data_IF_565394266507
#
_entry.id   IF_565394266507
#
_cell.length_a   1.000
_cell.length_b   1.000
_cell.length_c   1.000
_cell.angle_alpha   90.00
_cell.angle_beta   90.00
_cell.angle_gamma   90.00
#
_symmetry.space_group_name_H-M   'P 1'
#
loop_
_entity.id
_entity.type
_entity.pdbx_description
1 polymer ?
#
# COMPACT_ATOMS: atom_id res chain seq x y z
N UNK A 1 24.66 18.43 -17.94
CA UNK A 1 23.54 18.81 -16.81
C UNK A 1 22.56 20.03 -17.70
N UNK A 2 21.63 20.19 -18.03
CA UNK A 2 20.82 21.04 -18.36
C UNK A 2 20.30 22.14 -16.86
N UNK A 3 20.62 23.16 -17.11
CA UNK A 3 20.80 23.97 -16.08
C UNK A 3 18.77 23.98 -16.25
N UNK A 4 17.98 23.48 -16.26
CA UNK A 4 16.45 23.08 -15.66
C UNK A 4 16.14 25.24 -15.10
N UNK A 5 15.43 25.63 -16.77
CA UNK A 5 14.42 27.22 -16.48
C UNK A 5 14.00 27.16 -14.62
N UNK A 6 13.86 28.24 -13.84
CA UNK A 6 12.91 28.39 -13.45
C UNK A 6 11.44 28.44 -13.48
N UNK A 7 10.68 26.89 -13.07
CA UNK A 7 9.43 26.45 -13.42
C UNK A 7 8.31 27.69 -13.10
N UNK A 8 8.03 28.55 -13.87
CA UNK A 8 7.09 29.82 -13.16
C UNK A 8 5.55 29.40 -12.57
N UNK A 9 5.33 29.32 -11.88
CA UNK A 9 4.19 28.64 -10.83
C UNK A 9 3.28 29.30 -11.71
N UNK A 10 2.44 28.74 -12.48
CA UNK A 10 1.16 29.22 -12.87
C UNK A 10 -0.26 29.58 -12.15
N UNK A 11 -0.58 30.29 -12.22
CA UNK A 11 -1.82 31.01 -11.32
C UNK A 11 -3.03 29.43 -11.32
N UNK A 12 -3.48 29.44 -10.47
CA UNK A 12 -4.40 28.68 -10.27
C UNK A 12 -5.77 28.42 -11.32
N UNK A 13 -5.80 29.89 -12.11
CA UNK A 13 -6.87 30.12 -13.04
C UNK A 13 -6.08 28.88 -14.69
N UNK A 14 -5.15 29.61 -14.70
CA UNK A 14 -4.42 28.54 -15.88
C UNK A 14 -4.40 27.21 -15.85
N UNK A 15 -3.82 26.74 -14.57
CA UNK A 15 -3.82 25.43 -13.93
C UNK A 15 -5.96 24.64 -14.44
N UNK A 16 -6.53 25.51 -14.20
CA UNK A 16 -7.78 25.04 -14.14
C UNK A 16 -8.49 25.23 -15.48
N UNK A 17 -8.02 26.49 -16.26
CA UNK A 17 -7.84 26.47 -18.10
C UNK A 17 -7.27 25.20 -18.55
N UNK A 18 -6.25 24.72 -18.13
CA UNK A 18 -5.43 23.44 -18.80
C UNK A 18 -6.15 22.45 -18.55
N UNK A 19 -7.08 21.72 -16.92
CA UNK A 19 -7.60 20.65 -16.83
C UNK A 19 -8.95 20.73 -17.98
N UNK A 20 -9.88 21.85 -18.41
CA UNK A 20 -11.10 21.95 -19.00
C UNK A 20 -10.59 21.75 -20.31
N UNK A 21 -9.79 21.77 -20.43
CA UNK A 21 -8.99 22.16 -21.99
C UNK A 21 -8.39 20.55 -22.44
N UNK A 22 -8.34 19.58 -21.55
CA UNK A 22 -7.88 18.31 -21.83
C UNK A 22 -8.61 17.28 -22.54
N UNK A 23 -8.43 16.97 -23.56
CA UNK A 23 -9.31 15.97 -24.48
C UNK A 23 -8.35 14.49 -25.17
N UNK A 24 -6.83 14.55 -24.56
CA UNK A 24 -6.14 13.38 -25.14
C UNK A 24 -5.62 13.62 -23.96
N UNK A 25 -4.90 12.09 -23.99
CA UNK A 25 -4.25 11.44 -22.69
C UNK A 25 -3.09 12.93 -22.89
N UNK A 26 -2.02 12.77 -23.86
CA UNK A 26 -1.06 13.73 -23.53
C UNK A 26 -1.44 14.99 -23.23
N UNK A 27 -2.70 15.52 -23.38
CA UNK A 27 -2.86 17.21 -22.61
C UNK A 27 -3.29 16.57 -21.00
N UNK A 28 -3.75 15.47 -21.10
CA UNK A 28 -4.00 15.12 -19.61
C UNK A 28 -2.88 14.90 -18.46
N UNK A 29 -1.78 14.34 -19.10
CA UNK A 29 -0.59 13.97 -18.83
C UNK A 29 0.16 15.82 -18.19
N UNK A 30 -0.15 16.80 -19.40
CA UNK A 30 0.68 17.87 -19.55
C UNK A 30 -0.41 18.34 -18.14
N UNK A 31 -1.73 18.14 -18.26
CA UNK A 31 -2.23 18.86 -17.26
C UNK A 31 -2.00 18.76 -15.55
N UNK A 32 -1.67 17.19 -15.48
CA UNK A 32 -1.09 16.56 -14.15
C UNK A 32 -0.21 17.60 -14.21
N UNK A 33 1.15 17.25 -14.66
CA UNK A 33 2.64 18.12 -14.37
C UNK A 33 1.88 19.63 -14.34
N UNK A 34 1.45 20.26 -14.29
CA UNK A 34 1.15 22.09 -13.91
C UNK A 34 0.30 21.55 -12.71
N UNK A 35 -0.75 20.90 -12.07
CA UNK A 35 -0.80 20.74 -11.64
C UNK A 35 -0.54 20.13 -9.84
N UNK A 36 0.67 19.33 -10.20
CA UNK A 36 1.29 18.69 -9.33
C UNK A 36 2.37 19.74 -8.80
N UNK A 37 2.92 20.19 -9.80
CA UNK A 37 3.54 21.14 -9.57
C UNK A 37 3.49 22.61 -8.53
N UNK A 38 2.01 22.78 -8.57
CA UNK A 38 0.86 23.93 -8.23
C UNK A 38 0.94 23.45 -6.92
N UNK A 39 0.28 21.87 -6.39
CA UNK A 39 0.01 21.53 -5.42
C UNK A 39 1.63 21.65 -4.56
N UNK A 40 2.64 21.21 -4.32
CA UNK A 40 3.89 21.09 -4.17
C UNK A 40 4.58 22.51 -3.68
N UNK A 41 4.43 23.74 -4.58
CA UNK A 41 4.82 25.00 -4.08
C UNK A 41 3.52 25.56 -3.36
N UNK A 42 2.53 25.04 -3.35
CA UNK A 42 1.26 25.84 -2.23
C UNK A 42 1.32 25.21 -0.65
N UNK A 43 1.87 23.77 -0.96
CA UNK A 43 2.64 22.85 0.38
C UNK A 43 3.94 23.66 1.01
N UNK A 44 4.43 24.14 -0.10
CA UNK A 44 5.97 24.48 0.51
C UNK A 44 5.57 26.31 1.03
N UNK A 45 4.70 27.05 0.81
CA UNK A 45 4.74 28.18 0.89
C UNK A 45 3.20 28.51 2.50
N UNK A 46 2.43 27.06 2.78
CA UNK A 46 1.85 27.11 3.65
C UNK A 46 2.74 26.61 4.70
N UNK A 47 3.62 26.04 4.77
CA UNK A 47 4.56 25.13 5.48
C UNK A 47 5.51 26.51 6.10
N UNK A 48 5.97 27.22 5.02
CA UNK A 48 6.93 28.48 5.76
C UNK A 48 5.52 29.46 6.46
N UNK A 49 4.72 29.70 5.80
CA UNK A 49 4.04 30.35 7.02
C UNK A 49 3.63 29.70 8.09
N UNK A 50 3.31 28.62 8.38
CA UNK A 50 2.77 28.63 9.50
C UNK A 50 4.22 28.17 10.37
N UNK A 51 5.59 28.19 9.79
CA UNK A 51 6.61 28.05 10.59
C UNK A 51 7.02 29.45 11.23
N UNK A 52 6.82 30.46 10.44
CA UNK A 52 7.04 31.75 10.64
C UNK A 52 6.25 32.54 11.83
N UNK A 53 4.82 31.98 11.75
CA UNK A 53 3.94 31.70 12.80
C UNK A 53 4.21 30.87 14.15
N UNK A 54 4.50 30.09 13.97
CA UNK A 54 4.96 29.23 15.38
C UNK A 54 6.16 30.28 16.02
N UNK A 55 7.11 30.69 15.54
CA UNK A 55 8.31 31.43 15.77
C UNK A 55 7.94 32.76 16.25
N UNK A 56 7.17 33.56 15.34
CA UNK A 56 6.30 34.83 15.95
C UNK A 56 5.86 34.44 17.75
N UNK A 57 5.17 33.67 17.89
CA UNK A 57 4.46 33.58 19.08
C UNK A 57 5.01 32.98 20.03
N UNK A 58 6.32 32.18 19.61
CA UNK A 58 7.55 31.26 20.37
C UNK A 58 7.99 32.95 21.31
N UNK A 59 8.56 34.09 20.56
CA UNK A 59 8.45 35.09 20.82
C UNK A 59 8.26 35.91 21.49
N UNK A 60 6.60 35.99 21.64
CA UNK A 60 5.64 36.91 21.86
C UNK A 60 4.96 36.36 23.18
N UNK A 61 5.61 34.92 23.24
CA UNK A 61 5.04 34.59 25.16
C UNK A 61 5.45 35.20 26.30
N UNK A 62 4.00 35.97 26.31
CA UNK A 62 4.36 36.75 27.70
C UNK A 62 4.77 36.02 29.15
N UNK A 63 5.65 36.58 30.05
CA UNK A 63 6.46 35.93 31.00
C UNK A 63 4.78 36.86 31.89
N UNK A 64 4.17 36.14 31.86
CA UNK A 64 3.12 35.72 33.64
C UNK A 64 2.58 37.58 33.61
N UNK A 65 2.19 38.24 33.11
CA UNK A 65 0.99 39.16 33.70
C UNK A 65 -0.72 38.90 32.99
N UNK A 66 -1.13 38.78 34.22
CA UNK A 66 -2.64 38.88 34.07
C UNK A 66 -3.17 39.90 33.44
N UNK A 67 -3.62 40.33 32.08
CA UNK A 67 -4.29 41.29 32.08
C UNK A 67 -5.53 41.07 31.51
N UNK A 68 -6.35 42.06 32.65
CA UNK A 68 -7.60 42.10 32.68
C UNK A 68 -8.38 42.38 31.14
N UNK A 69 -9.89 41.29 30.87
CA UNK A 69 -10.32 41.79 29.68
C UNK A 69 -11.46 43.09 29.55
N UNK A 70 -10.98 43.85 28.85
CA UNK A 70 -12.40 44.74 28.28
C UNK A 70 -12.89 44.92 26.96
N UNK A 71 -13.39 44.45 26.37
CA UNK A 71 -14.57 43.75 25.13
C UNK A 71 -14.78 45.52 24.87
N UNK A 72 -14.02 45.92 23.81
CA UNK A 72 -14.47 46.39 22.55
C UNK A 72 -13.87 46.36 21.14
N UNK A 73 -14.41 46.16 20.36
CA UNK A 73 -14.09 45.57 18.90
C UNK A 73 -12.57 45.61 18.69
N UNK A 74 -11.80 44.94 18.61
CA UNK A 74 -10.46 44.68 18.32
C UNK A 74 -10.33 44.24 16.95
N UNK A 75 -10.02 45.15 15.92
CA UNK A 75 -9.82 44.66 14.02
C UNK A 75 -9.28 43.31 14.31
N UNK A 76 -9.57 42.67 12.87
CA UNK A 76 -8.94 41.25 13.26
C UNK A 76 -7.37 41.16 12.85
N UNK A 77 -6.89 39.99 13.96
CA UNK A 77 -5.22 40.10 13.96
C UNK A 77 -4.57 39.31 13.15
N UNK A 78 -3.36 39.64 12.74
CA UNK A 78 -2.89 39.90 11.64
C UNK A 78 -2.65 37.93 11.46
N UNK A 79 -2.72 37.08 12.44
CA UNK A 79 -2.32 35.88 12.35
C UNK A 79 -4.53 35.31 11.79
N UNK A 80 -5.27 36.20 11.81
CA UNK A 80 -6.58 35.46 11.19
C UNK A 80 -6.64 36.07 9.87
N UNK A 81 -5.78 36.99 9.26
CA UNK A 81 -5.79 37.33 7.71
C UNK A 81 -4.84 36.13 7.02
N UNK A 82 -3.39 35.90 8.29
CA UNK A 82 -2.72 34.66 7.46
C UNK A 82 -3.04 33.41 7.96
N UNK A 83 -4.05 32.94 8.59
CA UNK A 83 -4.86 31.95 8.35
C UNK A 83 -5.98 31.56 7.38
N UNK A 84 -6.77 32.46 7.24
CA UNK A 84 -7.32 32.68 6.10
C UNK A 84 -6.56 32.64 4.46
N UNK A 85 -5.53 33.27 4.32
CA UNK A 85 -4.79 33.29 3.32
C UNK A 85 -4.81 31.85 2.94
N UNK A 86 -4.58 30.98 4.49
CA UNK A 86 -3.91 29.57 4.01
C UNK A 86 -4.97 28.46 3.79
N UNK A 87 -6.31 28.79 4.66
CA UNK A 87 -7.50 27.84 4.14
C UNK A 87 -7.69 28.62 2.52
N UNK A 88 -7.91 29.55 2.41
CA UNK A 88 -7.86 30.04 0.66
C UNK A 88 -6.83 28.86 0.14
N UNK A 89 -6.20 28.66 0.41
CA UNK A 89 -5.05 28.15 -0.75
C UNK A 89 -5.14 26.44 -0.87
N UNK A 90 -5.40 26.12 0.56
CA UNK A 90 -6.01 24.94 0.50
C UNK A 90 -7.57 24.85 -0.39
N UNK A 91 -8.59 25.44 -0.11
CA UNK A 91 -9.53 25.67 -0.97
C UNK A 91 -9.13 25.30 -2.07
N UNK A 92 -8.62 26.06 -2.96
CA UNK A 92 -7.68 26.07 -4.38
C UNK A 92 -6.99 24.60 -4.75
N UNK A 93 -6.33 24.41 -3.78
CA UNK A 93 -5.48 23.00 -4.37
C UNK A 93 -6.73 22.00 -4.30
N UNK A 94 -7.59 21.84 -3.14
CA UNK A 94 -9.39 20.87 -3.23
C UNK A 94 -9.87 20.98 -4.43
N UNK A 95 -9.96 22.05 -4.81
CA UNK A 95 -11.36 22.45 -6.28
C UNK A 95 -10.48 21.85 -7.52
N UNK A 96 -9.28 22.31 -7.34
CA UNK A 96 -8.11 22.09 -8.90
C UNK A 96 -8.19 20.65 -8.95
N UNK A 97 -7.73 19.48 -7.57
CA UNK A 97 -7.36 17.90 -7.68
C UNK A 97 -9.08 17.62 -7.87
N UNK A 98 -9.71 18.34 -7.22
CA UNK A 98 -10.87 17.49 -7.99
C UNK A 98 -11.70 17.96 -9.07
N UNK A 99 -11.31 18.95 -9.52
CA UNK A 99 -12.13 19.58 -10.85
C UNK A 99 -11.02 18.58 -12.09
N UNK A 100 -9.79 18.01 -11.92
CA UNK A 100 -8.70 17.39 -12.36
C UNK A 100 -9.21 15.90 -12.14
N UNK A 101 -9.46 15.08 -11.48
CA UNK A 101 -10.38 13.78 -10.81
C UNK A 101 -11.62 14.00 -11.75
N UNK A 102 -12.47 14.79 -11.98
CA UNK A 102 -13.84 14.52 -12.77
C UNK A 102 -13.54 14.64 -14.26
N UNK A 103 -12.13 15.78 -14.95
CA UNK A 103 -11.94 15.32 -16.26
C UNK A 103 -11.27 14.28 -16.24
N UNK A 104 -10.06 13.44 -15.74
CA UNK A 104 -10.22 12.40 -15.48
C UNK A 104 -10.96 11.10 -16.55
N UNK A 105 -11.99 11.30 -15.18
CA UNK A 105 -12.98 9.86 -15.67
C UNK A 105 -13.96 10.80 -16.46
N UNK A 106 -14.42 11.95 -16.63
CA UNK A 106 -14.81 12.19 -18.15
C UNK A 106 -14.04 12.18 -19.29
N UNK A 107 -12.57 12.13 -19.22
CA UNK A 107 -12.07 11.77 -21.10
C UNK A 107 -12.04 9.97 -20.56
N UNK A 108 -11.64 9.40 -19.77
CA UNK A 108 -12.06 8.18 -19.52
C UNK A 108 -13.22 7.43 -20.05
N UNK A 109 -14.19 8.47 -19.75
CA UNK A 109 -15.83 7.79 -20.41
C UNK A 109 -15.80 8.11 -21.88
N UNK A 110 -15.44 9.15 -22.28
CA UNK A 110 -15.53 9.82 -23.60
C UNK A 110 -14.52 9.23 -24.68
N UNK A 111 -13.53 8.55 -24.22
CA UNK A 111 -12.41 8.37 -24.97
C UNK A 111 -12.25 7.01 -25.40
N UNK A 112 -12.77 5.99 -24.44
CA UNK A 112 -13.33 4.71 -24.58
C UNK A 112 -14.27 3.87 -24.32
N UNK A 113 -15.16 4.60 -24.94
CA UNK A 113 -16.76 4.22 -24.93
C UNK A 113 -16.68 2.65 -25.56
N UNK A 114 -16.05 2.05 -25.85
CA UNK A 114 -15.63 0.47 -25.52
C UNK A 114 -14.42 -0.36 -25.43
N UNK A 115 -13.73 0.40 -24.11
CA UNK A 115 -12.97 -0.14 -23.94
C UNK A 115 -12.94 -1.61 -22.81
N UNK A 116 -13.80 -2.11 -23.12
CA UNK A 116 -13.97 -4.11 -22.13
C UNK A 116 -12.63 -4.49 -22.31
N UNK A 117 -11.48 -3.69 -23.82
CA UNK A 117 -10.72 -4.76 -24.16
C UNK A 117 -9.28 -4.29 -23.79
N UNK A 118 -9.32 -2.78 -24.09
CA UNK A 118 -7.95 -2.68 -23.48
C UNK A 118 -7.63 -2.31 -21.77
N UNK A 119 -8.61 -2.59 -20.57
CA UNK A 119 -8.17 -3.20 -19.70
C UNK A 119 -7.61 -4.32 -19.67
N UNK A 120 -8.27 -5.54 -20.51
CA UNK A 120 -7.40 -6.34 -20.28
C UNK A 120 -6.04 -6.85 -20.89
N UNK A 121 -5.49 -5.45 -22.02
CA UNK A 121 -4.00 -5.51 -22.81
C UNK A 121 -3.61 -4.64 -21.06
N UNK A 122 -2.64 -5.61 -20.83
CA UNK A 122 -2.22 -5.44 -19.51
C UNK A 122 -0.88 -4.31 -19.26
N UNK A 123 -0.49 -3.82 -20.41
CA UNK A 123 0.63 -2.65 -20.82
C UNK A 123 -0.20 -1.47 -22.48
N UNK A 124 -1.39 -1.11 -22.07
CA UNK A 124 -1.80 0.15 -22.40
C UNK A 124 -1.00 1.50 -21.79
N UNK A 125 -0.10 1.62 -22.49
CA UNK A 125 0.85 2.60 -21.12
C UNK A 125 -0.06 3.75 -20.52
N UNK A 126 -1.09 4.23 -20.96
CA UNK A 126 -2.05 5.08 -20.67
C UNK A 126 -2.47 4.87 -19.52
N UNK A 127 -3.38 3.75 -18.80
CA UNK A 127 -4.11 3.07 -18.08
C UNK A 127 -2.82 3.14 -16.72
N UNK A 128 -2.24 1.90 -16.82
CA UNK A 128 -0.94 2.58 -15.72
C UNK A 128 -0.48 3.56 -15.02
N UNK A 129 0.04 4.33 -16.02
CA UNK A 129 0.22 5.92 -15.84
C UNK A 129 -1.13 6.88 -14.93
N UNK A 130 -2.07 6.80 -15.28
CA UNK A 130 -3.00 7.41 -14.72
C UNK A 130 -3.58 6.92 -13.23
N UNK A 131 -3.28 5.46 -12.90
CA UNK A 131 -3.07 5.05 -11.71
C UNK A 131 -2.49 5.51 -11.38
N UNK A 132 -0.80 5.81 -10.91
CA UNK A 132 -0.21 6.16 -10.77
C UNK A 132 -0.07 8.15 -10.55
N UNK A 133 -0.87 8.43 -11.45
CA UNK A 133 -0.90 10.00 -11.29
C UNK A 133 -1.70 10.23 -10.24
N UNK A 134 -3.15 9.57 -9.95
CA UNK A 134 -3.81 8.89 -9.28
C UNK A 134 -3.44 8.98 -7.59
N UNK A 135 -2.49 8.05 -7.59
CA UNK A 135 -1.95 7.56 -6.23
C UNK A 135 -1.18 8.59 -5.67
N UNK A 136 0.03 9.46 -6.86
CA UNK A 136 0.91 9.85 -5.82
C UNK A 136 -0.11 11.90 -5.89
N UNK A 137 -1.40 11.66 -6.70
CA UNK A 137 -1.88 13.07 -6.38
C UNK A 137 -2.39 12.83 -4.77
N UNK A 138 -2.75 11.46 -4.42
CA UNK A 138 -3.49 10.96 -3.42
C UNK A 138 -2.62 11.20 -1.84
N UNK A 139 -1.15 11.23 -1.86
CA UNK A 139 -0.38 10.96 -1.55
C UNK A 139 0.19 12.45 -1.59
N UNK A 140 0.24 13.17 -2.56
CA UNK A 140 0.68 14.72 -2.23
C UNK A 140 -0.13 15.60 -1.51
N UNK A 141 -1.56 15.17 -1.72
CA UNK A 141 -2.64 15.37 -0.61
C UNK A 141 -2.54 15.40 0.61
N UNK A 142 -2.48 13.68 1.07
CA UNK A 142 -2.19 13.39 2.44
C UNK A 142 -0.82 14.28 3.44
N UNK A 143 -0.26 14.47 2.19
CA UNK A 143 0.97 15.34 2.89
C UNK A 143 0.90 16.78 3.62
N UNK A 144 -0.16 17.53 2.83
CA UNK A 144 -0.70 18.38 3.59
C UNK A 144 -0.90 18.32 5.62
N UNK A 145 -1.34 17.19 5.58
CA UNK A 145 -2.09 16.86 7.02
C UNK A 145 -0.86 16.47 7.73
N UNK A 146 0.14 17.71 8.09
CA UNK A 146 0.71 17.42 9.13
C UNK A 146 0.19 18.19 10.55
N UNK A 147 1.47 18.01 11.64
CA UNK A 147 1.21 18.65 12.68
C UNK A 147 0.99 20.25 13.13
N UNK A 148 2.02 20.72 12.06
CA UNK A 148 2.51 21.90 12.41
C UNK A 148 1.13 22.38 11.83
N UNK A 149 0.90 22.33 10.63
CA UNK A 149 -0.48 23.00 9.64
C UNK A 149 -1.21 22.60 10.42
N UNK A 150 -1.82 21.45 10.86
CA UNK A 150 -2.78 21.42 12.03
C UNK A 150 -3.70 22.57 12.77
N UNK A 151 -1.90 22.26 13.50
CA UNK A 151 -1.82 23.02 14.93
C UNK A 151 -2.10 24.87 14.54
N UNK A 152 -1.30 25.07 13.37
CA UNK A 152 -1.91 26.43 12.44
C UNK A 152 -2.89 26.75 12.90
N UNK A 153 -3.72 26.03 11.17
CA UNK A 153 -5.15 26.78 11.48
C UNK A 153 -6.19 25.65 12.49
N UNK A 154 -5.78 25.39 13.67
CA UNK A 154 -6.41 25.17 14.90
C UNK A 154 -6.29 25.83 16.02
N UNK A 155 -5.90 26.77 15.69
CA UNK A 155 -5.80 27.77 17.16
C UNK A 155 -7.28 29.01 17.18
N UNK A 156 -7.38 28.73 18.48
CA UNK A 156 -8.42 29.41 18.81
C UNK A 156 -8.49 30.87 18.99
N UNK A 157 -8.37 31.23 17.54
CA UNK A 157 -8.79 32.64 17.66
C UNK A 157 -9.78 32.87 16.48
N UNK A 158 -10.51 31.76 16.06
CA UNK A 158 -11.73 31.99 15.05
C UNK A 158 -12.97 31.32 16.46
N UNK A 159 -13.83 32.60 16.68
CA UNK A 159 -15.33 32.21 17.46
C UNK A 159 -15.88 31.85 16.63
N UNK A 160 -16.10 32.37 15.37
CA UNK A 160 -16.57 31.52 14.43
C UNK A 160 -16.58 30.75 13.27
N UNK A 161 -15.41 29.93 13.99
CA UNK A 161 -15.19 28.11 13.60
C UNK A 161 -16.00 27.42 13.46
N UNK A 162 -16.57 27.35 12.02
CA UNK A 162 -18.26 26.99 11.72
C UNK A 162 -18.09 25.72 12.05
N UNK A 163 -18.80 25.22 12.49
CA UNK A 163 -19.86 24.23 13.28
C UNK A 163 -19.42 22.54 12.94
N UNK A 164 -18.92 22.64 12.26
CA UNK A 164 -18.54 21.69 10.90
C UNK A 164 -17.12 20.70 11.37
N UNK A 165 -17.14 20.72 12.86
CA UNK A 165 -16.01 19.93 13.60
C UNK A 165 -17.15 18.58 13.59
N UNK A 166 -16.78 18.05 12.65
CA UNK A 166 -16.94 16.00 12.93
C UNK A 166 -15.85 15.79 13.63
N UNK A 167 -16.74 15.02 14.83
CA UNK A 167 -15.66 14.97 15.79
C UNK A 167 -14.12 14.04 15.38
N UNK A 168 -13.34 14.38 15.37
CA UNK A 168 -12.07 13.72 14.97
C UNK A 168 -11.26 14.53 13.81
N UNK A 169 -12.17 14.94 12.58
CA UNK A 169 -11.28 15.44 11.51
C UNK A 169 -10.64 16.70 11.71
N UNK A 170 -9.34 16.64 11.21
CA UNK A 170 -8.58 18.11 10.84
C UNK A 170 -9.29 19.02 9.91
N UNK A 171 -8.63 19.96 10.46
CA UNK A 171 -8.76 21.27 10.01
C UNK A 171 -8.44 21.15 7.93
N UNK A 172 -7.28 20.77 8.16
CA UNK A 172 -6.46 20.36 6.58
C UNK A 172 -7.88 19.54 6.32
N UNK A 173 -8.14 17.94 6.44
CA UNK A 173 -8.62 17.33 5.91
C UNK A 173 -10.16 17.84 5.76
N UNK A 174 -10.90 18.51 6.07
CA UNK A 174 -12.06 19.04 5.85
C UNK A 174 -11.76 20.73 5.33
N UNK A 175 -10.81 21.19 4.52
CA UNK A 175 -10.57 22.11 3.38
C UNK A 175 -10.07 21.30 2.27
N UNK A 176 -10.11 20.22 2.04
CA UNK A 176 -9.01 19.10 1.48
C UNK A 176 -10.37 18.05 1.06
N UNK A 177 -11.65 17.99 2.02
CA UNK A 177 -12.92 16.90 1.57
C UNK A 177 -12.96 17.00 0.43
N UNK A 178 -13.33 17.91 -0.56
CA UNK A 178 -13.82 17.90 -1.87
C UNK A 178 -12.91 16.88 -3.03
N UNK A 179 -11.52 17.15 -2.82
CA UNK A 179 -10.73 16.52 -3.44
C UNK A 179 -10.52 15.25 -3.05
N UNK A 180 -10.25 15.04 -2.09
CA UNK A 180 -10.21 13.41 -1.48
C UNK A 180 -11.68 12.70 -1.42
N UNK A 181 -12.85 13.60 -1.64
CA UNK A 181 -14.35 12.69 -2.30
C UNK A 181 -13.95 12.37 -3.81
N UNK A 182 -13.86 14.00 -4.54
CA UNK A 182 -13.70 13.48 -5.97
C UNK A 182 -12.57 12.34 -6.47
N UNK A 183 -11.87 12.13 -5.72
CA UNK A 183 -10.99 10.97 -5.67
C UNK A 183 -10.88 9.40 -5.26
N UNK A 184 -11.88 9.45 -4.22
CA UNK A 184 -12.58 8.48 -3.62
C UNK A 184 -14.07 8.03 -4.49
N UNK A 185 -14.03 8.91 -5.01
CA UNK A 185 -15.43 8.76 -6.24
C UNK A 185 -14.52 8.35 -7.40
N UNK A 186 -13.95 8.59 -7.78
CA UNK A 186 -12.56 8.27 -9.05
C UNK A 186 -12.23 6.50 -9.01
N UNK A 187 -11.59 6.33 -7.41
CA UNK A 187 -11.33 4.68 -7.23
C UNK A 187 -12.73 3.85 -7.51
N UNK A 188 -13.46 4.52 -6.37
CA UNK A 188 -14.84 3.06 -6.54
C UNK A 188 -15.57 3.20 -7.90
N UNK A 189 -15.93 3.94 -8.37
CA UNK A 189 -16.02 4.08 -10.19
C UNK A 189 -15.07 3.10 -11.13
N UNK A 190 -13.86 3.35 -10.70
CA UNK A 190 -13.00 2.55 -11.24
C UNK A 190 -13.36 1.08 -10.69
N UNK A 191 -13.27 0.80 -9.47
CA UNK A 191 -13.32 -0.61 -9.11
C UNK A 191 -14.58 -1.29 -9.40
N UNK A 192 -15.91 -0.68 -9.52
CA UNK A 192 -16.81 -0.84 -10.05
C UNK A 192 -16.88 -1.46 -11.40
N UNK A 193 -16.54 -0.82 -12.33
CA UNK A 193 -15.85 -1.11 -13.44
C UNK A 193 -15.33 -2.39 -13.93
N UNK A 194 -14.48 -2.49 -12.67
CA UNK A 194 -13.46 -3.61 -12.81
C UNK A 194 -14.43 -4.73 -12.97
N UNK A 195 -15.04 -4.70 -11.13
CA UNK A 195 -15.66 -5.61 -11.51
C UNK A 195 -17.07 -6.44 -12.33
N UNK A 196 -17.55 -5.53 -13.10
CA UNK A 196 -18.68 -5.59 -14.13
C UNK A 196 -17.66 -6.46 -14.84
N UNK A 197 -16.27 -5.68 -14.95
CA UNK A 197 -15.77 -6.80 -16.36
C UNK A 197 -15.18 -7.77 -16.08
N UNK A 198 -15.03 -8.08 -14.70
CA UNK A 198 -14.79 -9.44 -14.18
C UNK A 198 -15.85 -10.58 -14.15
N UNK A 199 -17.13 -9.78 -14.20
CA UNK A 199 -18.63 -10.63 -14.19
C UNK A 199 -18.84 -11.05 -15.86
N UNK A 200 -18.35 -10.12 -16.82
CA UNK A 200 -18.41 -10.20 -17.99
C UNK A 200 -17.19 -11.46 -18.66
N UNK A 201 -16.04 -11.51 -18.01
CA UNK A 201 -15.18 -12.10 -18.29
C UNK A 201 -15.04 -13.47 -17.66
N UNK A 202 -16.09 -13.81 -16.56
CA UNK A 202 -16.55 -14.66 -15.64
C UNK A 202 -17.57 -15.79 -16.25
N UNK A 203 -18.23 -14.87 -17.19
CA UNK A 203 -19.63 -15.06 -18.24
C UNK A 203 -19.38 -16.04 -19.16
N UNK A 204 -17.73 -16.03 -19.36
CA UNK A 204 -17.50 -16.36 -20.68
C UNK A 204 -17.33 -18.13 -20.30
N UNK A 205 -17.70 -18.99 -21.69
CA UNK A 205 -17.40 -20.27 -21.54
C UNK A 205 -15.93 -21.09 -21.19
N UNK A 206 -15.25 -20.53 -21.78
CA UNK A 206 -13.74 -20.60 -21.29
C UNK A 206 -13.41 -19.33 -20.17
N UNK A 207 -12.58 -19.34 -19.52
CA UNK A 207 -12.13 -18.25 -18.80
C UNK A 207 -10.43 -17.89 -19.38
N UNK A 208 -10.54 -16.85 -19.35
CA UNK A 208 -9.00 -16.16 -20.01
C UNK A 208 -8.28 -15.76 -18.27
N UNK A 209 -7.77 -16.71 -17.69
CA UNK A 209 -6.86 -16.84 -16.50
C UNK A 209 -6.02 -15.64 -16.65
N UNK A 210 -5.56 -14.97 -17.50
CA UNK A 210 -4.53 -13.90 -17.07
C UNK A 210 -5.30 -12.34 -17.01
N UNK A 211 -6.54 -12.44 -18.27
CA UNK A 211 -7.16 -11.26 -18.01
C UNK A 211 -7.70 -11.37 -16.59
N UNK A 212 -8.45 -12.42 -15.94
CA UNK A 212 -9.01 -12.68 -14.93
C UNK A 212 -8.01 -11.92 -13.35
N UNK A 213 -6.90 -12.62 -13.78
CA UNK A 213 -6.01 -12.39 -12.72
C UNK A 213 -5.79 -10.76 -12.51
N UNK A 214 -5.53 -10.46 -14.20
CA UNK A 214 -4.88 -8.88 -13.72
C UNK A 214 -6.34 -7.83 -13.66
N UNK A 215 -7.39 -8.26 -13.86
CA UNK A 215 -9.03 -7.45 -13.51
C UNK A 215 -8.74 -7.28 -11.81
N UNK A 216 -8.77 -8.93 -11.29
CA UNK A 216 -8.39 -9.03 -9.79
C UNK A 216 -7.38 -7.97 -9.17
N UNK A 217 -6.18 -7.86 -10.03
CA UNK A 217 -4.82 -6.94 -9.58
C UNK A 217 -5.42 -5.37 -9.73
N UNK A 218 -6.24 -5.24 -10.67
CA UNK A 218 -6.73 -3.71 -10.62
C UNK A 218 -7.90 -3.79 -9.65
N UNK A 219 -8.62 -4.23 -9.30
CA UNK A 219 -10.33 -4.39 -8.65
C UNK A 219 -9.33 -3.78 -6.48
N UNK A 220 -8.19 -4.83 -6.66
CA UNK A 220 -7.58 -4.75 -5.09
C UNK A 220 -6.88 -3.23 -5.08
N UNK A 221 -6.28 -3.09 -6.71
CA UNK A 221 -5.18 -1.82 -6.47
C UNK A 221 -6.24 -0.53 -6.01
N UNK A 222 -7.52 -0.50 -6.48
CA UNK A 222 -8.62 0.72 -6.17
C UNK A 222 -9.33 0.65 -5.26
N UNK A 223 -8.91 -0.11 -4.52
CA UNK A 223 -9.57 -0.16 -2.57
C UNK A 223 -8.81 0.18 -1.79
N UNK A 224 -9.36 1.46 -1.44
CA UNK A 224 -8.65 2.09 -0.34
C UNK A 224 -7.61 1.49 0.70
N UNK A 225 -8.23 0.75 1.34
CA UNK A 225 -7.29 0.17 2.67
C UNK A 225 -6.16 -1.30 2.26
N UNK A 226 -4.85 -0.81 2.22
CA UNK A 226 -4.33 -1.82 2.23
C UNK A 226 -4.14 -2.46 3.73
N UNK A 227 -4.96 -3.36 3.97
CA UNK A 227 -4.90 -4.32 5.08
C UNK A 227 -3.41 -4.11 5.33
N UNK A 228 -2.51 -4.03 6.29
CA UNK A 228 -1.13 -3.77 6.60
C UNK A 228 -1.15 -5.55 7.07
N UNK A 229 -0.80 -6.01 5.98
CA UNK A 229 -0.30 -7.59 6.34
C UNK A 229 0.50 -8.14 7.95
N UNK A 230 0.65 -6.83 8.27
CA UNK A 230 1.89 -7.21 9.59
C UNK A 230 0.82 -7.32 11.01
N UNK A 231 -0.33 -6.48 10.68
CA UNK A 231 -1.41 -6.57 11.53
C UNK A 231 -1.90 -7.94 12.21
N UNK A 232 -1.90 -9.05 10.96
CA UNK A 232 -1.98 -10.49 10.97
C UNK A 232 -1.14 -10.66 11.93
N UNK A 233 0.18 -10.46 12.07
CA UNK A 233 1.02 -10.83 12.93
C UNK A 233 1.38 -10.45 14.17
N UNK A 234 -0.18 -9.35 14.69
CA UNK A 234 0.18 -8.57 15.95
C UNK A 234 -0.74 -9.81 16.55
N UNK A 235 -0.30 -10.90 17.58
CA UNK A 235 -1.23 -11.48 18.32
C UNK A 235 -1.07 -10.69 19.56
N UNK A 236 -2.40 -11.28 20.63
CA UNK A 236 -2.52 -10.58 21.73
C UNK A 236 -1.96 -11.53 22.46
N UNK A 237 -0.78 -12.23 22.48
CA UNK A 237 0.17 -13.17 23.12
C UNK A 237 0.86 -12.47 23.73
N UNK A 238 1.88 -13.10 24.71
CA UNK A 238 3.18 -12.70 25.68
C UNK A 238 4.74 -12.94 24.71
N UNK A 239 4.03 -13.33 23.60
CA UNK A 239 5.26 -14.17 22.55
C UNK A 239 5.41 -13.04 21.37
N UNK A 240 6.59 -12.47 21.35
CA UNK A 240 6.37 -11.28 20.06
C UNK A 240 6.96 -12.22 18.97
N UNK A 241 6.31 -11.90 17.80
CA UNK A 241 6.64 -13.02 16.78
C UNK A 241 7.40 -11.56 15.79
N UNK A 242 8.88 -11.99 15.92
CA UNK A 242 10.32 -11.00 15.02
C UNK A 242 9.98 -10.94 13.28
N UNK A 243 10.09 -12.33 13.10
CA UNK A 243 9.67 -13.00 11.91
C UNK A 243 9.48 -13.76 11.71
N UNK A 244 9.10 -14.20 10.39
CA UNK A 244 7.94 -15.04 10.11
C UNK A 244 8.34 -15.41 8.42
N UNK A 245 8.73 -16.73 8.00
CA UNK A 245 8.81 -16.94 6.30
C UNK A 245 7.92 -17.74 6.15
N UNK A 246 7.52 -16.93 4.95
CA UNK A 246 6.47 -17.87 3.96
C UNK A 246 7.18 -18.67 2.94
N UNK A 247 6.89 -19.70 2.03
CA UNK A 247 7.08 -19.98 1.02
C UNK A 247 6.49 -19.38 -0.61
N UNK A 248 7.53 -19.44 -0.95
CA UNK A 248 7.08 -18.58 -2.70
C UNK A 248 6.82 -19.93 -3.43
N UNK A 249 6.40 -21.21 -2.69
CA UNK A 249 5.60 -22.11 -3.73
C UNK A 249 4.43 -22.05 -3.54
N UNK A 250 3.61 -21.90 -4.48
CA UNK A 250 2.25 -22.01 -4.59
C UNK A 250 1.66 -23.28 -4.54
N UNK A 251 0.36 -23.09 -3.07
CA UNK A 251 -0.08 -24.79 -2.97
C UNK A 251 -0.81 -25.55 -4.24
N UNK A 252 -1.46 -24.78 -5.27
CA UNK A 252 -2.09 -25.16 -5.95
C UNK A 252 -1.25 -25.75 -6.97
N UNK A 253 -0.10 -25.13 -8.04
CA UNK A 253 0.62 -25.27 -9.13
C UNK A 253 1.75 -26.03 -8.43
N UNK A 254 2.14 -26.07 -7.36
CA UNK A 254 3.58 -26.01 -6.81
C UNK A 254 4.74 -25.86 -7.74
N UNK A 255 4.27 -24.56 -8.49
CA UNK A 255 5.13 -24.06 -8.99
C UNK A 255 5.52 -22.26 -8.37
N UNK A 256 6.68 -21.34 -8.60
CA UNK A 256 6.48 -20.37 -8.05
C UNK A 256 5.94 -19.68 -8.21
N UNK A 257 5.04 -18.66 -7.20
CA UNK A 257 4.33 -17.41 -6.68
C UNK A 257 4.53 -16.84 -7.51
N UNK A 258 3.50 -15.81 -8.82
CA UNK A 258 3.93 -14.63 -9.49
C UNK A 258 2.96 -13.67 -8.89
N UNK A 259 1.84 -14.03 -9.14
CA UNK A 259 1.02 -13.10 -8.39
C UNK A 259 0.41 -13.50 -7.05
N UNK A 260 1.29 -13.06 -6.07
CA UNK A 260 1.30 -13.50 -4.90
C UNK A 260 0.02 -12.81 -4.27
N UNK A 261 -0.87 -13.52 -3.80
CA UNK A 261 -2.53 -13.65 -3.24
C UNK A 261 -2.89 -14.22 -2.10
N UNK A 262 -4.08 -13.32 -1.78
CA UNK A 262 -4.94 -14.16 -0.67
C UNK A 262 -6.46 -13.72 -0.51
N UNK A 263 -7.18 -14.65 -0.03
CA UNK A 263 -8.22 -13.85 0.70
C UNK A 263 -8.64 -12.72 1.37
N UNK A 264 -9.92 -11.70 1.15
CA UNK A 264 -9.84 -10.51 2.20
C UNK A 264 -9.80 -10.64 3.17
N UNK A 265 -10.98 -11.92 3.84
CA UNK A 265 -10.95 -12.52 5.42
C UNK A 265 -10.48 -13.74 5.47
N UNK A 266 -9.22 -13.82 4.49
CA UNK A 266 -7.56 -15.04 5.44
C UNK A 266 -7.11 -14.26 6.43
N UNK A 267 -6.77 -14.59 7.72
CA UNK A 267 -6.27 -14.67 8.68
C UNK A 267 -4.30 -15.11 8.15
N UNK A 268 -4.46 -16.09 7.70
CA UNK A 268 -2.83 -16.39 7.20
C UNK A 268 -1.80 -15.23 6.67
N UNK A 269 -0.43 -15.39 6.52
CA UNK A 269 0.20 -14.81 6.25
C UNK A 269 0.57 -15.70 5.06
N UNK A 270 0.66 -16.87 4.36
CA UNK A 270 0.64 -17.64 3.41
C UNK A 270 -0.05 -17.06 2.31
N UNK A 271 0.36 -17.39 0.77
CA UNK A 271 -0.20 -16.73 -0.40
C UNK A 271 -0.21 -18.09 -0.92
N UNK A 272 -1.32 -17.77 -2.27
CA UNK A 272 -1.70 -18.44 -3.17
C UNK A 272 -1.19 -17.74 -4.63
N UNK A 273 -0.87 -18.28 -5.99
CA UNK A 273 -1.02 -17.95 -6.84
C UNK A 273 -2.46 -17.41 -7.71
N UNK A 274 -2.02 -16.34 -8.18
CA UNK A 274 -4.08 -15.97 -8.48
C UNK A 274 -4.22 -16.64 -9.92
N UNK A 275 -3.39 -17.37 -10.61
CA UNK A 275 -4.10 -17.64 -11.98
C UNK A 275 -3.86 -19.00 -11.63
N UNK A 276 -3.25 -19.69 -10.94
CA UNK A 276 -3.46 -20.67 -10.55
C UNK A 276 -4.35 -20.97 -9.49
N UNK A 277 -5.43 -20.46 -8.63
CA UNK A 277 -6.57 -20.06 -8.20
C UNK A 277 -7.55 -19.69 -8.98
N UNK A 278 -7.71 -19.04 -9.68
CA UNK A 278 -9.06 -19.21 -11.20
C UNK A 278 -8.65 -19.95 -11.65
N UNK A 279 -7.74 -20.82 -12.20
CA UNK A 279 -7.71 -22.09 -13.17
C UNK A 279 -8.59 -23.75 -12.50
N UNK A 280 -7.50 -23.38 -10.49
CA UNK A 280 -8.66 -24.64 -9.84
C UNK A 280 -9.94 -23.76 -9.34
N UNK A 281 -10.55 -23.03 -9.23
CA UNK A 281 -11.73 -22.18 -9.33
C UNK A 281 -12.79 -22.67 -10.42
N UNK A 282 -12.02 -22.42 -11.86
CA UNK A 282 -12.85 -22.22 -12.84
C UNK A 282 -13.37 -24.39 -13.23
N UNK A 283 -12.39 -25.03 -12.72
CA UNK A 283 -12.78 -26.56 -12.75
C UNK A 283 -13.59 -27.24 -11.73
N UNK A 284 -13.99 -26.34 -10.62
CA UNK A 284 -15.09 -26.22 -9.65
C UNK A 284 -16.24 -25.76 -9.99
N UNK A 285 -16.27 -24.69 -10.42
CA UNK A 285 -17.31 -23.82 -10.53
C UNK A 285 -18.61 -24.17 -11.45
N UNK A 286 -19.14 -25.10 -11.52
CA UNK A 286 -20.41 -25.29 -11.95
C UNK A 286 -21.80 -24.70 -11.45
N UNK A 287 -22.36 -23.67 -12.21
CA UNK A 287 -23.55 -22.69 -11.66
C UNK A 287 -23.76 -21.80 -10.51
N UNK A 288 -22.75 -21.56 -9.64
CA UNK A 288 -22.96 -20.49 -8.23
C UNK A 288 -23.14 -18.97 -9.14
N UNK A 289 -24.22 -18.95 -8.11
CA UNK A 289 -24.22 -16.92 -8.34
C UNK A 289 -22.93 -16.31 -7.59
N UNK A 290 -22.18 -17.03 -6.82
CA UNK A 290 -21.14 -16.15 -5.79
C UNK A 290 -19.48 -16.98 -6.53
N UNK A 291 -18.72 -16.62 -7.97
CA UNK A 291 -18.14 -17.35 -8.55
C UNK A 291 -16.77 -17.28 -7.83
N UNK A 292 -15.96 -18.44 -6.98
CA UNK A 292 -15.08 -18.38 -6.28
C UNK A 292 -14.72 -19.55 -5.15
N UNK A 293 -14.21 -20.08 -4.96
CA UNK A 293 -13.60 -21.41 -4.61
C UNK A 293 -13.01 -20.91 -2.97
N UNK A 294 -12.86 -22.55 -2.31
CA UNK A 294 -12.13 -22.77 -1.11
C UNK A 294 -10.97 -22.04 -0.71
N UNK A 295 -10.14 -21.18 -0.01
CA UNK A 295 -8.57 -21.07 0.54
C UNK A 295 -7.93 -22.15 0.35
N UNK A 296 -6.90 -22.48 -0.49
CA UNK A 296 -5.85 -23.54 -0.69
C UNK A 296 -5.46 -23.83 0.95
N UNK A 297 -5.60 -22.58 2.05
CA UNK A 297 -4.70 -22.92 3.39
C UNK A 297 -5.64 -23.48 4.52
N UNK A 298 -6.53 -21.88 4.27
CA UNK A 298 -7.22 -22.51 5.46
C UNK A 298 -8.93 -22.83 5.25
N UNK A 299 -9.40 -23.06 4.13
CA UNK A 299 -10.67 -23.69 3.62
C UNK A 299 -12.05 -22.66 3.42
N UNK A 300 -11.87 -21.55 3.83
CA UNK A 300 -12.35 -20.87 3.69
C UNK A 300 -12.78 -20.05 1.97
N UNK A 301 -14.06 -20.03 2.29
CA UNK A 301 -14.68 -19.78 0.99
C UNK A 301 -13.91 -18.00 0.20
N UNK A 302 -13.19 -17.90 -0.35
CA UNK A 302 -12.96 -16.75 -0.78
C UNK A 302 -13.79 -16.73 -2.56
N UNK A 303 -14.47 -15.68 -2.97
CA UNK A 303 -14.75 -15.23 -3.69
C UNK A 303 -13.64 -14.38 -4.55
N UNK A 304 -13.71 -14.32 -6.35
CA UNK A 304 -12.88 -14.03 -6.93
C UNK A 304 -12.59 -12.56 -6.63
N UNK A 305 -14.02 -11.67 -6.46
CA UNK A 305 -13.42 -10.27 -6.27
C UNK A 305 -13.17 -9.98 -4.94
N UNK A 306 -12.86 -11.04 -4.02
CA UNK A 306 -12.43 -10.87 -2.69
C UNK A 306 -11.41 -11.16 -2.66
N UNK A 307 -10.16 -11.26 -3.55
CA UNK A 307 -8.77 -11.58 -3.75
C UNK A 307 -7.95 -10.20 -3.18
N UNK A 308 -7.40 -10.33 -2.59
CA UNK A 308 -6.11 -9.70 -1.97
C UNK A 308 -4.40 -9.97 -2.81
N UNK A 309 -4.28 -9.00 -3.45
CA UNK A 309 -2.47 -8.97 -3.97
C UNK A 309 -1.41 -8.66 -3.19
N UNK A 310 -0.76 -9.04 -2.31
CA UNK A 310 -0.07 -8.77 -1.82
C UNK A 310 0.92 -7.47 -1.97
N UNK A 311 0.75 -6.51 -2.50
CA UNK A 311 1.94 -5.54 -2.75
C UNK A 311 3.33 -5.57 -2.14
N UNK A 312 3.75 -5.53 -1.10
CA UNK A 312 4.77 -5.84 -0.13
C UNK A 312 5.53 -7.34 -0.53
N UNK A 313 4.86 -8.50 -0.78
CA UNK A 313 5.39 -9.31 -1.30
C UNK A 313 5.73 -9.41 -3.11
N UNK A 314 4.92 -8.63 -3.78
CA UNK A 314 4.87 -8.25 -4.96
C UNK A 314 6.10 -7.17 -5.31
N UNK A 315 6.62 -6.10 -4.34
CA UNK A 315 8.04 -5.71 -4.35
C UNK A 315 9.09 -6.08 -4.29
N UNK A 316 8.96 -6.76 -2.96
CA UNK A 316 10.30 -7.59 -2.64
C UNK A 316 10.78 -8.34 -3.58
N UNK A 317 9.81 -9.20 -4.37
CA UNK A 317 10.07 -9.99 -5.94
C UNK A 317 10.49 -9.27 -6.77
N UNK A 318 10.37 -8.16 -6.96
CA UNK A 318 10.74 -7.47 -7.81
C UNK A 318 11.85 -7.29 -8.00
N UNK A 319 12.35 -6.73 -6.90
CA UNK A 319 13.58 -5.96 -6.30
C UNK A 319 14.42 -7.09 -6.06
N UNK A 320 14.09 -8.35 -6.06
CA UNK A 320 14.87 -9.57 -6.28
C UNK A 320 15.60 -9.94 -7.34
N UNK A 321 14.77 -9.79 -8.12
CA UNK A 321 14.85 -9.83 -9.74
C UNK A 321 15.94 -9.04 -10.10
N UNK A 322 15.29 -8.02 -10.07
CA UNK A 322 16.43 -7.05 -10.17
C UNK A 322 18.16 -6.71 -9.58
N UNK A 323 18.03 -6.80 -8.54
CA UNK A 323 19.43 -7.37 -7.92
C UNK A 323 20.43 -8.40 -8.54
N UNK A 324 19.58 -9.60 -8.70
CA UNK A 324 20.09 -10.71 -9.74
C UNK A 324 20.48 -10.24 -11.48
N UNK A 325 19.67 -9.23 -12.31
CA UNK A 325 19.60 -9.07 -13.00
C UNK A 325 21.15 -8.47 -13.75
N UNK A 326 21.83 -7.00 -12.47
CA UNK A 326 22.79 -6.82 -12.86
C UNK A 326 24.04 -7.29 -12.65
N UNK A 327 24.03 -8.34 -11.88
CA UNK A 327 25.26 -9.33 -11.64
C UNK A 327 25.70 -9.84 -12.80
N UNK A 328 26.62 -9.30 -13.47
CA UNK A 328 27.05 -10.20 -14.57
C UNK A 328 28.18 -11.00 -14.87
N UNK A 329 28.42 -11.07 -13.27
CA UNK A 329 29.25 -12.73 -13.11
C UNK A 329 28.42 -13.63 -12.54
N UNK A 330 27.35 -13.49 -12.34
CA UNK A 330 27.15 -15.30 -12.34
C UNK A 330 26.28 -15.67 -12.95
N UNK A 331 26.81 -17.18 -13.61
CA UNK A 331 26.19 -17.94 -14.38
C UNK A 331 24.99 -18.00 -14.11
N UNK A 332 23.85 -18.11 -15.15
CA UNK A 332 22.51 -18.50 -14.49
C UNK A 332 22.16 -17.25 -13.62
N UNK A 333 21.74 -15.90 -14.26
CA UNK A 333 20.62 -15.00 -13.20
C UNK A 333 19.50 -15.91 -12.05
N UNK A 334 19.60 -15.96 -11.21
CA UNK A 334 19.07 -16.82 -10.63
C UNK A 334 17.71 -16.18 -10.19
N UNK A 335 16.75 -16.38 -11.06
CA UNK A 335 15.07 -16.47 -11.17
C UNK A 335 14.62 -16.38 -9.93
N UNK A 336 13.65 -16.13 -9.35
CA UNK A 336 12.68 -16.70 -8.62
C UNK A 336 12.26 -18.03 -9.00
N UNK A 337 12.71 -19.05 -7.96
CA UNK A 337 12.07 -20.62 -8.34
C UNK A 337 10.73 -20.86 -7.00
N UNK A 338 10.69 -21.80 -6.70
CA UNK A 338 9.85 -22.83 -6.17
C UNK A 338 10.33 -22.75 -4.48
N UNK A 339 11.70 -22.95 -4.34
CA UNK A 339 12.74 -22.70 -3.46
C UNK A 339 12.90 -21.73 -2.37
N UNK A 340 12.48 -20.48 -3.22
CA UNK A 340 12.55 -19.34 -2.50
C UNK A 340 11.64 -19.06 -1.51
N UNK A 341 11.83 -18.35 -0.65
CA UNK A 341 10.53 -17.42 0.39
C UNK A 341 10.37 -16.46 0.50
N UNK A 342 9.39 -15.58 1.23
CA UNK A 342 9.08 -14.54 1.97
C UNK A 342 9.51 -14.81 3.35
N UNK A 343 10.46 -13.82 3.42
CA UNK A 343 10.75 -13.36 5.42
C UNK A 343 10.13 -12.10 5.53
N UNK A 344 9.40 -12.14 6.75
CA UNK A 344 8.68 -11.07 7.47
C UNK A 344 9.07 -10.10 8.53
N UNK A 345 9.70 -9.48 8.29
CA UNK A 345 9.95 -8.84 9.77
C UNK A 345 9.36 -8.13 10.17
N UNK A 346 8.79 -8.19 10.91
CA UNK A 346 7.29 -7.75 11.89
C UNK A 346 8.06 -6.30 12.77
N UNK A 347 8.92 -6.35 12.70
CA UNK A 347 9.76 -5.43 14.02
C UNK A 347 10.20 -3.87 12.77
N UNK A 348 11.10 -4.13 12.16
CA UNK A 348 10.87 -3.71 10.66
C UNK A 348 9.73 -2.80 10.09
N UNK A 349 8.63 -4.01 9.71
CA UNK A 349 7.76 -4.04 8.77
C UNK A 349 8.01 -4.15 7.15
N UNK A 350 9.17 -4.89 7.07
CA UNK A 350 10.05 -5.19 5.93
C UNK A 350 9.82 -6.34 5.66
N UNK A 351 10.09 -7.05 3.99
CA UNK A 351 9.65 -8.37 3.39
C UNK A 351 10.75 -8.02 2.57
N UNK A 352 11.61 -9.03 2.65
CA UNK A 352 12.51 -9.86 1.41
C UNK A 352 12.44 -10.88 1.05
N UNK A 353 12.58 -11.30 0.04
CA UNK A 353 13.15 -12.77 -0.37
C UNK A 353 14.32 -13.15 0.28
N UNK A 354 14.04 -14.37 0.81
CA UNK A 354 15.11 -15.13 1.24
C UNK A 354 15.32 -16.62 0.38
N UNK A 355 16.57 -16.79 0.17
CA UNK A 355 16.41 -18.82 -0.48
C UNK A 355 16.58 -19.27 0.46
N UNK A 356 15.61 -20.58 0.72
CA UNK A 356 16.07 -21.96 1.26
C UNK A 356 17.63 -22.05 1.21
N UNK A 357 18.15 -22.32 2.17
CA UNK A 357 19.26 -23.55 2.17
C UNK A 357 18.58 -24.57 2.42
N UNK A 358 18.37 -25.62 1.47
CA UNK A 358 18.12 -27.00 1.28
C UNK A 358 19.39 -27.59 2.14
N UNK A 359 19.31 -27.53 3.73
CA UNK A 359 19.92 -28.26 4.57
C UNK A 359 19.82 -29.77 3.56
N UNK A 360 21.17 -30.03 2.66
CA UNK A 360 21.02 -31.51 2.24
C UNK A 360 21.03 -32.46 3.67
N UNK A 361 20.05 -32.67 3.96
CA UNK A 361 20.52 -33.88 5.06
C UNK A 361 21.14 -35.22 4.20
N UNK A 362 22.43 -35.15 4.42
CA UNK A 362 23.05 -35.95 3.38
C UNK A 362 22.32 -37.70 3.85
N UNK A 363 22.34 -38.05 2.88
CA UNK A 363 22.16 -39.82 2.61
C UNK A 363 23.45 -40.21 2.76
N UNK A 364 23.87 -40.21 4.54
CA UNK A 364 24.89 -40.86 5.20
C UNK A 364 24.91 -41.00 6.24
N UNK A 365 23.26 -41.75 6.94
CA UNK A 365 24.06 -42.82 7.47
C UNK A 365 22.53 -44.24 6.79
N UNK A 366 23.14 -44.86 6.31
CA UNK A 366 23.01 -46.05 5.94
C UNK A 366 23.22 -46.90 7.54
N UNK A 367 21.73 -47.05 7.80
CA UNK A 367 22.31 -48.13 9.00
C UNK A 367 22.65 -49.35 8.80
N UNK A 368 24.14 -49.68 8.77
CA UNK A 368 24.61 -51.15 8.86
C UNK A 368 23.56 -51.69 10.52
N UNK A 369 23.03 -52.70 9.87
CA UNK A 369 22.85 -53.74 10.55
C UNK A 369 23.94 -54.52 10.98
N UNK A 370 23.99 -55.07 12.24
CA UNK A 370 24.82 -56.23 13.15
C UNK A 370 25.99 -56.10 13.79
N UNK A 371 25.60 -56.35 15.23
CA UNK A 371 26.22 -56.15 16.67
C UNK A 371 25.56 -56.25 17.59
N UNK A 372 25.65 -57.63 17.70
CA UNK A 372 25.32 -58.14 19.19
C UNK A 372 26.06 -58.13 20.18
N UNK A 373 26.09 -57.78 21.25
CA UNK A 373 26.70 -57.80 22.24
C UNK A 373 25.68 -57.40 23.83
N UNK A 374 25.36 -58.45 24.42
CA UNK A 374 25.27 -58.27 25.88
C UNK A 374 26.02 -57.98 27.07
N UNK A 375 26.03 -57.02 27.83
CA UNK A 375 26.18 -57.26 29.18
C UNK A 375 25.81 -55.87 30.13
N UNK A 376 25.24 -56.06 31.05
CA UNK A 376 24.97 -55.09 32.22
C UNK A 376 25.81 -53.86 32.80
N UNK A 377 25.42 -52.72 33.57
CA UNK A 377 25.16 -51.70 33.99
C UNK A 377 26.13 -50.84 35.13
N UNK A 378 26.98 -49.69 34.51
CA UNK A 378 27.40 -49.23 35.94
C UNK A 378 26.72 -47.76 35.65
N UNK A 379 26.84 -47.28 37.35
CA UNK A 379 26.29 -46.06 38.07
C UNK A 379 27.32 -45.06 38.03
N UNK A 380 27.14 -43.71 38.38
CA UNK A 380 27.43 -42.74 38.89
C UNK A 380 28.73 -41.87 37.52
N UNK A 381 29.25 -40.57 38.11
CA UNK A 381 28.96 -39.57 38.96
C UNK A 381 29.68 -38.26 38.47
N UNK A 382 29.19 -36.63 38.64
CA UNK A 382 30.30 -36.10 38.66
C UNK A 382 30.67 -35.52 37.12
N UNK A 383 30.25 -33.59 36.86
CA UNK A 383 29.99 -32.61 37.16
C UNK A 383 31.09 -31.60 37.16
N UNK A 384 31.01 -30.81 36.34
CA UNK A 384 31.53 -29.74 35.69
C UNK A 384 30.50 -28.24 35.06
N UNK A 385 30.88 -27.24 35.79
CA UNK A 385 29.74 -26.16 35.52
C UNK A 385 30.49 -25.55 33.47
N UNK A 386 29.28 -25.91 33.01
CA UNK A 386 29.43 -25.13 31.78
C UNK A 386 28.59 -24.27 31.84
N UNK A 387 29.32 -23.17 31.52
CA UNK A 387 28.66 -21.78 30.98
C UNK A 387 27.56 -21.49 30.33
N UNK A 388 26.36 -21.00 30.96
CA UNK A 388 24.91 -20.68 30.48
C UNK A 388 24.91 -19.55 28.83
N UNK A 389 25.46 -20.85 27.60
CA UNK A 389 25.12 -20.46 26.54
C UNK A 389 23.77 -20.80 26.63
N UNK A 390 22.49 -19.82 27.01
CA UNK A 390 21.15 -20.08 26.11
C UNK A 390 21.14 -20.19 24.76
N UNK A 391 21.14 -21.68 24.47
CA UNK A 391 20.96 -22.19 23.03
C UNK A 391 19.58 -22.18 22.66
N UNK A 392 18.66 -20.97 21.94
CA UNK A 392 17.83 -21.00 21.78
C UNK A 392 17.45 -22.40 20.61
N UNK A 393 16.29 -22.88 21.86
CA UNK A 393 15.92 -24.36 20.54
C UNK A 393 15.55 -23.53 19.79
N UNK A 394 15.50 -24.50 18.01
CA UNK A 394 15.11 -24.59 17.04
C UNK A 394 14.08 -25.55 17.22
N UNK A 395 12.32 -25.10 17.13
CA UNK A 395 11.22 -25.78 17.06
C UNK A 395 11.08 -25.73 15.79
N UNK A 396 10.76 -26.95 14.92
CA UNK A 396 10.00 -27.12 13.54
C UNK A 396 8.69 -27.87 13.70
N UNK A 397 7.45 -27.10 13.40
CA UNK A 397 6.11 -27.63 14.00
C UNK A 397 5.35 -27.31 12.45
N UNK A 398 5.44 -28.59 11.58
CA UNK A 398 4.36 -28.21 10.12
C UNK A 398 4.82 -27.49 9.43
N UNK A 399 6.27 -27.05 9.42
CA UNK A 399 6.68 -26.02 8.37
C UNK A 399 7.49 -24.66 8.72
N UNK A 400 6.98 -24.38 10.49
CA UNK A 400 7.32 -23.19 10.93
C UNK A 400 8.06 -23.88 11.33
N UNK A 401 9.06 -22.52 11.82
CA UNK A 401 10.26 -22.54 12.61
C UNK A 401 9.89 -21.57 13.46
N UNK A 402 9.98 -22.22 15.07
CA UNK A 402 10.07 -21.03 15.84
C UNK A 402 11.27 -21.33 16.65
N UNK A 403 11.91 -19.94 16.99
CA UNK A 403 13.03 -20.42 18.44
C UNK A 403 12.10 -19.91 19.67
N UNK A 404 12.37 -20.78 20.44
CA UNK A 404 12.39 -20.74 21.92
C UNK A 404 13.26 -20.46 22.54
N UNK A 405 13.01 -19.59 23.56
CA UNK A 405 14.52 -19.01 24.72
C UNK A 405 14.12 -20.12 25.66
#
# INVERSE_FOLDING_TARGET
MSLEAPVQVRNAHDILRSIRRVKTQMQLQAAYGHLITFIRASRQKMMERAAHAGAARAKNSPKGHLRVATPAYAPPSHDSLEIQGVVSQLKQVSLLSGAFCRRVEYVLRSTYAYADVDDAMPQGPSTVRLNTCMAELAAELNLFSTPALNKFLGSPGMEDAPTWTVAGSSPVDCALSYATGDLDDYRLYRCLRANDYLQQLLAQPQWNTASIAHVIMTIDETLSDPVDTFDLCMGDEAVETTCVVTPLRDPISQTVIRIPARGSKCVHLEMFDVESYVKATQQRSFGTVDIGGPCPLCSKFVSLSAIRVDKRAMEAMKQYEKLHEDSADTPSGMALDADCALEWNTERRTVRVVRGERVSMGASTALTEDGDDADTPRKSSRGDPVEAATKKRRIEIGGHVLYAD
#
